data_IF_976973754081
#
_entry.id   IF_976973754081
#
_cell.length_a   1.000
_cell.length_b   1.000
_cell.length_c   1.000
_cell.angle_alpha   90.00
_cell.angle_beta   90.00
_cell.angle_gamma   90.00
#
_symmetry.space_group_name_H-M   'P 1'
#
loop_
_entity.id
_entity.type
_entity.pdbx_description
1 polymer ?
#
# COMPACT_ATOMS: atom_id res chain seq x y z
N UNK A 1 -10.20 -10.68 -14.97
CA UNK A 1 -9.71 -10.15 -12.64
C UNK A 1 -8.47 -11.04 -13.19
N UNK A 2 -7.16 -10.62 -12.76
CA UNK A 2 -6.31 -10.64 -12.38
C UNK A 2 -6.10 -11.34 -10.94
N UNK A 3 -5.68 -12.61 -10.91
CA UNK A 3 -5.62 -13.40 -9.79
C UNK A 3 -4.35 -13.11 -9.03
N UNK A 4 -4.09 -12.29 -7.48
CA UNK A 4 -2.89 -11.94 -7.25
C UNK A 4 -1.94 -13.27 -6.93
N UNK A 5 -0.82 -13.55 -7.36
CA UNK A 5 -0.02 -14.89 -6.68
C UNK A 5 -0.19 -14.57 -5.21
N UNK A 6 -0.90 -15.84 -4.70
CA UNK A 6 -0.54 -16.47 -2.93
C UNK A 6 0.24 -16.70 -2.61
N UNK A 7 0.67 -15.63 -1.61
CA UNK A 7 2.00 -15.57 -0.82
C UNK A 7 1.72 -16.65 0.57
N UNK A 8 2.39 -18.00 0.93
CA UNK A 8 1.93 -18.14 1.98
C UNK A 8 2.60 -17.59 3.01
N UNK A 9 2.18 -17.41 4.71
CA UNK A 9 2.53 -16.63 5.69
C UNK A 9 4.29 -17.17 5.73
N UNK A 10 4.41 -17.75 5.78
CA UNK A 10 6.57 -18.85 6.09
C UNK A 10 7.53 -18.25 4.67
N UNK A 11 6.88 -17.60 3.93
CA UNK A 11 7.84 -16.66 2.58
C UNK A 11 7.80 -15.77 3.25
N UNK A 12 7.35 -15.01 3.96
CA UNK A 12 6.94 -13.79 4.60
C UNK A 12 7.98 -13.55 5.86
N UNK A 13 9.74 -13.68 5.57
CA UNK A 13 10.73 -13.75 6.48
C UNK A 13 10.91 -12.13 6.82
N UNK A 14 10.48 -11.69 8.55
CA UNK A 14 10.26 -10.81 8.89
C UNK A 14 10.39 -10.83 10.39
N UNK A 15 11.05 -10.34 11.29
CA UNK A 15 10.97 -10.19 13.01
C UNK A 15 9.30 -10.37 13.01
N UNK A 16 9.13 -11.35 14.12
CA UNK A 16 7.87 -11.37 14.83
C UNK A 16 7.32 -9.99 15.30
N UNK A 17 7.73 -8.90 15.72
CA UNK A 17 7.55 -7.93 16.28
C UNK A 17 7.00 -7.39 14.88
N UNK A 18 7.17 -7.09 14.00
CA UNK A 18 7.29 -5.97 12.68
C UNK A 18 5.95 -6.79 11.85
N UNK A 19 5.68 -8.69 11.93
CA UNK A 19 4.64 -9.01 11.59
C UNK A 19 3.37 -8.84 12.56
N UNK A 20 3.31 -8.64 13.78
CA UNK A 20 2.80 -8.26 14.77
C UNK A 20 2.19 -6.91 14.40
N UNK A 21 3.03 -5.50 14.18
CA UNK A 21 3.19 -4.65 14.20
C UNK A 21 1.92 -4.36 12.30
N UNK A 22 2.41 -5.02 11.70
CA UNK A 22 1.68 -5.09 10.46
C UNK A 22 0.06 -5.57 10.54
N UNK A 23 -0.35 -6.85 11.18
CA UNK A 23 -1.21 -7.67 11.41
C UNK A 23 -2.49 -6.53 12.09
N UNK A 24 -1.72 -5.86 13.04
CA UNK A 24 -2.23 -4.73 13.69
C UNK A 24 -3.26 -3.98 12.75
N UNK A 25 -1.95 -3.40 12.11
CA UNK A 25 -1.85 -2.18 11.50
C UNK A 25 -2.76 -2.21 9.83
N UNK A 26 -2.93 -3.10 9.69
CA UNK A 26 -2.99 -3.84 8.31
C UNK A 26 -5.02 -4.84 8.69
N UNK A 27 -4.15 -5.81 9.12
CA UNK A 27 -5.62 -6.66 8.88
C UNK A 27 -6.59 -6.32 10.04
N UNK A 28 -6.38 -6.24 11.26
CA UNK A 28 -7.01 -5.70 12.42
C UNK A 28 -8.09 -4.55 12.58
N UNK A 29 -6.95 -3.56 11.77
CA UNK A 29 -7.52 -2.20 11.53
C UNK A 29 -8.65 -2.32 10.61
N UNK A 30 -8.29 -3.28 9.42
CA UNK A 30 -9.80 -3.70 8.24
C UNK A 30 -11.05 -4.14 9.29
N UNK A 31 -10.77 -5.30 9.79
CA UNK A 31 -11.74 -5.61 10.59
C UNK A 31 -12.65 -4.50 11.61
N UNK A 32 -12.00 -3.66 11.92
CA UNK A 32 -12.35 -2.27 12.95
C UNK A 32 -12.67 -1.42 12.06
N UNK A 33 -13.15 -1.35 11.06
CA UNK A 33 -13.60 -0.31 10.01
C UNK A 33 -14.93 0.09 10.17
N UNK A 34 -15.61 -0.75 10.52
CA UNK A 34 -17.23 -0.39 10.78
C UNK A 34 -17.43 0.24 12.21
N UNK A 35 -16.84 -0.38 13.18
CA UNK A 35 -16.55 0.44 14.51
C UNK A 35 -16.18 1.65 14.43
N UNK A 36 -15.01 2.27 13.74
CA UNK A 36 -14.87 3.52 13.43
C UNK A 36 -15.39 4.54 12.77
N UNK A 37 -15.88 3.54 11.91
CA UNK A 37 -16.87 4.72 10.97
C UNK A 37 -18.69 4.81 11.64
N UNK A 38 -19.00 4.45 12.56
CA UNK A 38 -20.22 4.16 13.79
C UNK A 38 -19.41 5.44 14.39
N UNK A 39 -18.30 5.47 15.29
CA UNK A 39 -17.48 6.51 15.91
C UNK A 39 -16.91 7.71 15.04
N UNK A 40 -17.33 8.29 14.01
CA UNK A 40 -16.95 9.13 13.11
C UNK A 40 -15.44 9.03 13.00
N UNK A 41 -14.66 8.26 13.54
CA UNK A 41 -13.43 7.78 13.17
C UNK A 41 -13.00 8.08 11.55
N UNK A 42 -11.78 8.35 11.15
CA UNK A 42 -11.12 7.71 9.92
C UNK A 42 -11.02 6.30 9.86
N UNK A 43 -11.12 6.17 8.73
CA UNK A 43 -11.10 4.39 8.50
C UNK A 43 -10.01 4.26 7.59
N UNK A 44 -9.20 5.44 6.86
CA UNK A 44 -8.21 5.41 6.01
C UNK A 44 -6.71 5.41 6.96
N UNK A 45 -6.23 4.50 6.41
CA UNK A 45 -4.74 4.26 7.31
C UNK A 45 -3.55 4.17 5.99
N UNK A 46 -2.11 4.44 6.42
CA UNK A 46 -0.89 4.58 5.25
C UNK A 46 -0.05 3.80 6.15
N UNK A 47 0.74 2.92 5.66
CA UNK A 47 1.68 2.28 6.00
C UNK A 47 2.82 2.57 4.87
N UNK A 48 4.29 2.70 5.40
CA UNK A 48 5.41 2.91 4.66
C UNK A 48 6.76 1.77 4.86
N UNK A 49 6.34 0.81 3.85
CA UNK A 49 7.67 -0.51 4.39
C UNK A 49 9.07 0.23 4.25
N UNK A 50 10.02 0.60 4.80
CA UNK A 50 11.09 1.13 3.97
C UNK A 50 12.29 0.36 4.55
N UNK A 51 13.55 0.38 4.13
CA UNK A 51 14.90 -0.36 4.85
C UNK A 51 15.65 -1.21 3.54
N UNK A 52 17.14 -1.47 3.62
CA UNK A 52 17.60 -1.81 2.52
C UNK A 52 16.89 -2.55 1.84
N UNK A 53 17.95 -2.60 0.31
CA UNK A 53 17.24 -3.89 -1.33
C UNK A 53 17.72 -5.78 0.11
N UNK A 54 16.21 -6.10 -0.89
CA UNK A 54 16.48 -7.54 -0.38
C UNK A 54 15.96 -7.88 1.18
N UNK A 55 15.36 -6.85 1.91
CA UNK A 55 14.60 -7.33 2.83
C UNK A 55 13.35 -7.52 3.46
N UNK A 56 12.34 -8.08 1.69
CA UNK A 56 11.36 -8.98 1.57
C UNK A 56 9.89 -8.09 1.63
N UNK A 57 10.12 -6.66 1.43
CA UNK A 57 9.36 -5.79 1.17
C UNK A 57 7.79 -6.04 0.07
N UNK A 58 8.59 -6.15 -0.84
CA UNK A 58 7.63 -6.76 -1.96
C UNK A 58 6.99 -8.08 -1.50
N UNK A 59 7.13 -8.90 -1.26
CA UNK A 59 7.07 -9.89 -0.78
C UNK A 59 5.86 -9.74 0.56
N UNK A 60 6.27 -8.85 1.21
CA UNK A 60 5.33 -8.54 2.22
C UNK A 60 4.20 -7.56 1.76
N UNK A 61 3.90 -7.17 0.77
CA UNK A 61 3.28 -6.45 0.39
C UNK A 61 2.35 -7.61 -0.57
N UNK A 62 2.73 -8.25 -1.32
CA UNK A 62 2.24 -9.03 -1.95
C UNK A 62 1.10 -10.09 -1.50
N UNK A 63 1.78 -10.90 0.14
CA UNK A 63 1.18 -11.37 1.31
C UNK A 63 -0.04 -10.74 1.43
N UNK A 64 -0.10 -9.43 1.67
CA UNK A 64 -0.90 -9.05 2.43
C UNK A 64 -2.22 -8.30 1.50
N UNK A 65 -1.30 -8.23 0.08
CA UNK A 65 -2.97 -8.17 -0.83
C UNK A 65 -3.94 -9.09 -0.54
N UNK A 66 -3.12 -10.37 -0.92
CA UNK A 66 -3.47 -11.29 -0.80
C UNK A 66 -4.28 -11.75 0.00
N UNK A 67 -4.05 -12.03 1.36
CA UNK A 67 -4.73 -12.19 2.61
C UNK A 67 -5.80 -10.80 2.98
N UNK A 68 -6.14 -10.03 1.91
CA UNK A 68 -7.39 -8.98 2.31
C UNK A 68 -8.43 -9.28 1.36
N UNK A 69 -9.18 -10.28 1.65
CA UNK A 69 -10.57 -10.75 0.72
C UNK A 69 -11.56 -9.42 0.72
N UNK A 70 -12.13 -9.34 -0.55
CA UNK A 70 -13.13 -8.45 -0.51
C UNK A 70 -12.60 -7.03 -0.83
N UNK A 71 -11.29 -6.81 -1.10
CA UNK A 71 -10.79 -6.19 -1.12
C UNK A 71 -10.23 -5.27 -2.92
N UNK A 72 -10.58 -5.05 -3.44
CA UNK A 72 -9.70 -4.46 -4.67
C UNK A 72 -8.20 -4.06 -4.12
N UNK A 73 -7.67 -4.81 -4.95
CA UNK A 73 -5.68 -4.03 -4.91
C UNK A 73 -5.35 -3.43 -5.75
N UNK A 74 -5.22 -2.11 -5.75
CA UNK A 74 -4.30 -1.41 -6.93
C UNK A 74 -2.85 -1.77 -6.78
N UNK A 75 -1.73 -1.95 -7.83
CA UNK A 75 -0.74 -1.85 -7.15
C UNK A 75 -0.15 -1.08 -8.83
N UNK A 76 0.55 0.03 -8.20
CA UNK A 76 0.80 1.23 -8.92
C UNK A 76 2.64 1.04 -9.20
N UNK A 77 3.37 0.91 -9.96
CA UNK A 77 4.62 0.78 -9.89
C UNK A 77 5.06 2.22 -10.56
N UNK A 78 6.92 2.56 -10.54
CA UNK A 78 7.36 3.47 -10.93
C UNK A 78 6.53 4.39 -12.23
N UNK A 79 6.87 3.60 -13.01
CA UNK A 79 6.25 4.39 -14.20
C UNK A 79 4.95 4.45 -15.02
N UNK A 80 3.86 4.69 -13.74
CA UNK A 80 2.60 5.29 -13.64
C UNK A 80 1.91 5.47 -12.45
N UNK A 81 2.88 6.24 -12.17
CA UNK A 81 3.23 7.33 -11.43
C UNK A 81 2.28 8.75 -11.46
N UNK A 82 2.02 9.04 -12.63
CA UNK A 82 1.68 10.29 -13.64
C UNK A 82 0.43 9.73 -13.73
N UNK A 83 -0.26 8.78 -12.82
CA UNK A 83 -1.49 8.73 -12.97
C UNK A 83 -2.03 8.28 -11.77
N UNK A 84 -1.69 8.54 -10.80
CA UNK A 84 -2.03 8.34 -9.20
C UNK A 84 -3.14 9.19 -9.25
N UNK A 85 -3.59 9.80 -9.61
CA UNK A 85 -5.04 10.61 -9.01
C UNK A 85 -6.10 9.70 -9.91
N UNK A 86 -5.81 9.25 -10.92
CA UNK A 86 -6.99 8.36 -11.35
C UNK A 86 -7.06 6.99 -10.84
N UNK A 87 -5.87 6.65 -9.93
CA UNK A 87 -6.10 5.12 -9.23
C UNK A 87 -6.96 5.52 -8.05
N UNK A 88 -6.36 6.68 -7.64
CA UNK A 88 -6.92 7.18 -6.36
C UNK A 88 -8.49 7.16 -6.81
N UNK A 89 -9.17 7.79 -7.53
CA UNK A 89 -10.20 7.51 -7.89
C UNK A 89 -11.03 6.37 -8.09
N UNK A 90 -10.12 5.96 -8.52
CA UNK A 90 -11.18 4.11 -9.18
C UNK A 90 -10.76 3.22 -7.85
N UNK A 91 -9.83 3.84 -7.03
CA UNK A 91 -9.96 2.88 -5.44
C UNK A 91 -10.86 3.45 -4.37
N UNK A 92 -11.80 5.07 -4.83
CA UNK A 92 -12.41 5.81 -4.02
C UNK A 92 -14.14 5.00 -4.43
N UNK A 93 -13.69 4.52 -5.90
CA UNK A 93 -15.00 3.88 -6.39
C UNK A 93 -15.44 2.67 -5.96
N UNK A 94 -14.17 1.27 -6.25
CA UNK A 94 -14.24 0.93 -5.76
C UNK A 94 -13.52 -0.13 -4.43
N UNK A 95 -14.45 0.39 -3.39
CA UNK A 95 -14.15 0.38 -2.24
C UNK A 95 -14.88 -1.16 -1.23
N UNK A 96 -14.02 -1.51 -0.49
CA UNK A 96 -12.78 -1.42 0.16
C UNK A 96 -11.90 -1.46 -0.62
N UNK A 97 -10.98 -1.04 -1.26
CA UNK A 97 -9.60 -0.97 -1.61
C UNK A 97 -8.32 -0.46 -0.84
N UNK A 98 -7.29 -1.36 -1.07
CA UNK A 98 -6.05 -1.20 -0.88
C UNK A 98 -4.92 -0.82 -2.16
N UNK A 99 -4.49 0.53 -1.54
CA UNK A 99 -3.33 1.07 -2.76
C UNK A 99 -1.92 0.58 -2.37
N UNK A 100 -1.26 0.04 -3.17
CA UNK A 100 -0.05 -0.29 -3.44
C UNK A 100 0.66 0.44 -4.40
N UNK A 101 2.01 0.70 -3.94
CA UNK A 101 2.74 2.35 -4.21
C UNK A 101 4.23 1.49 -3.94
N UNK A 102 4.39 0.49 -5.44
CA UNK A 102 5.99 -0.24 -5.48
C UNK A 102 7.35 0.82 -5.88
N UNK A 103 8.40 0.82 -5.43
CA UNK A 103 9.50 1.10 -5.79
C UNK A 103 9.41 3.08 -5.99
N UNK A 104 8.56 3.49 -4.65
CA UNK A 104 8.79 4.93 -4.51
C UNK A 104 10.17 5.70 -5.00
N UNK A 105 11.23 4.79 -4.44
CA UNK A 105 12.41 5.77 -4.41
C UNK A 105 12.91 5.93 -5.88
N UNK A 106 12.36 5.12 -6.92
CA UNK A 106 12.77 5.01 -8.29
C UNK A 106 12.61 6.41 -8.85
N UNK A 107 11.46 6.56 -8.42
CA UNK A 107 10.19 8.30 -8.88
C UNK A 107 11.63 9.45 -8.05
N UNK A 108 11.70 9.11 -6.66
CA UNK A 108 12.07 10.27 -5.38
C UNK A 108 13.30 10.80 -5.95
N UNK A 109 14.27 9.68 -6.45
CA UNK A 109 15.72 10.49 -7.63
C UNK A 109 15.43 11.54 -8.72
N UNK A 110 14.37 11.66 -8.86
CA UNK A 110 14.31 12.88 -10.24
C UNK A 110 14.59 14.30 -9.31
N UNK A 111 14.50 14.13 -8.11
CA UNK A 111 14.60 15.26 -7.33
C UNK A 111 15.48 16.07 -7.21
N UNK A 112 16.63 15.74 -7.57
CA UNK A 112 18.07 17.22 -7.77
C UNK A 112 17.74 17.92 -8.95
N UNK A 113 16.78 18.43 -9.49
CA UNK A 113 16.33 19.52 -10.31
C UNK A 113 14.87 19.80 -9.79
N UNK A 114 14.52 19.78 -8.61
CA UNK A 114 13.53 20.20 -8.11
C UNK A 114 13.73 21.38 -7.50
N UNK A 115 13.85 22.89 -8.16
CA UNK A 115 13.97 24.21 -7.09
C UNK A 115 12.58 24.52 -7.02
N UNK A 116 12.25 24.70 -5.70
CA UNK A 116 11.23 24.82 -4.87
C UNK A 116 9.92 24.17 -4.75
N UNK A 117 9.17 23.94 -3.53
CA UNK A 117 7.85 23.25 -3.69
C UNK A 117 6.94 23.78 -4.47
N UNK A 118 6.05 22.97 -5.08
CA UNK A 118 4.83 23.48 -6.11
C UNK A 118 5.64 23.48 -7.05
N UNK A 119 5.83 23.05 -8.24
CA UNK A 119 5.65 23.27 -9.38
C UNK A 119 5.10 21.60 -9.93
N UNK A 120 3.99 21.48 -10.82
CA UNK A 120 3.46 20.25 -11.29
C UNK A 120 4.18 20.74 -12.66
N UNK A 121 4.88 19.95 -13.62
CA UNK A 121 5.11 19.63 -15.06
C UNK A 121 4.18 19.39 -15.95
N UNK A 122 3.68 20.32 -16.09
CA UNK A 122 2.74 20.00 -17.23
C UNK A 122 2.81 19.33 -18.22
#
# INVERSE_FOLDING_TARGET
>A
VHRLPQVPREAVILPERTLKLLARNVIRFIESREALRRLGQSTRKGILLYGPPGTGKTHTIRYLAANLPGHTTLIITAGQMGLLSHYMTLARLLQPATVVIEDVDLIARDRETMGSPCEESL
#
